data_IF_878616427094
#
_entry.id   IF_878616427094
#
_cell.length_a   1.000
_cell.length_b   1.000
_cell.length_c   1.000
_cell.angle_alpha   90.00
_cell.angle_beta   90.00
_cell.angle_gamma   90.00
#
_symmetry.space_group_name_H-M   'P 1'
#
loop_
_entity.id
_entity.type
_entity.pdbx_description
1 polymer ?
#
# COMPACT_ATOMS: atom_id res chain seq x y z
N UNK A 1 6.33 7.34 -2.05
CA UNK A 1 5.04 6.70 -1.20
C UNK A 1 3.65 7.29 -1.29
N UNK A 2 3.19 6.02 -2.35
CA UNK A 2 1.66 6.23 -2.15
C UNK A 2 0.65 6.84 -1.23
N UNK A 3 0.53 7.83 -0.78
CA UNK A 3 -0.37 8.52 0.53
C UNK A 3 -1.79 7.76 0.14
N UNK A 4 -2.53 7.11 1.24
CA UNK A 4 -3.53 6.33 1.57
C UNK A 4 -4.47 7.42 1.84
N UNK A 5 -5.71 7.25 1.20
CA UNK A 5 -6.91 8.00 1.12
C UNK A 5 -7.16 8.41 2.69
N UNK A 6 -6.85 7.66 3.75
CA UNK A 6 -6.84 7.69 5.54
C UNK A 6 -6.15 9.22 5.48
N UNK A 7 -4.52 9.05 4.71
CA UNK A 7 -3.56 9.82 4.91
C UNK A 7 -3.57 11.14 4.28
N UNK A 8 -4.75 11.01 3.20
CA UNK A 8 -4.65 12.49 2.61
C UNK A 8 -5.51 12.60 3.57
N UNK A 9 -7.08 12.41 3.62
CA UNK A 9 -7.98 12.85 4.60
C UNK A 9 -7.08 14.02 6.28
N UNK A 10 -6.23 12.98 6.40
CA UNK A 10 -5.86 13.13 7.66
C UNK A 10 -4.84 14.57 7.43
N UNK A 11 -4.17 14.24 6.00
CA UNK A 11 -3.62 16.12 6.00
C UNK A 11 -4.14 17.07 5.91
N UNK A 12 -5.76 16.79 4.89
CA UNK A 12 -6.77 17.62 4.15
C UNK A 12 -7.26 18.75 5.66
N UNK A 13 -7.40 17.69 6.72
CA UNK A 13 -8.26 18.39 7.95
C UNK A 13 -7.03 18.84 8.94
N UNK A 14 -5.59 18.51 8.60
CA UNK A 14 -4.97 19.60 9.39
C UNK A 14 -4.30 20.93 8.71
N UNK A 15 -4.46 20.95 7.38
CA UNK A 15 -4.86 21.90 6.19
C UNK A 15 -5.60 22.86 6.63
N UNK A 16 -6.46 22.56 6.68
CA UNK A 16 -8.12 23.13 6.80
C UNK A 16 -8.41 23.84 8.22
N UNK A 17 -7.26 23.21 8.61
CA UNK A 17 -7.72 23.29 10.62
C UNK A 17 -8.61 23.29 11.17
N UNK A 18 -9.04 22.30 10.62
CA UNK A 18 -10.37 21.41 11.46
C UNK A 18 -10.33 19.97 12.21
N UNK A 19 -11.15 19.61 12.84
CA UNK A 19 -10.67 18.52 13.47
C UNK A 19 -10.58 17.15 13.29
N UNK A 20 -9.50 15.95 13.23
CA UNK A 20 -9.09 15.00 12.93
C UNK A 20 -10.53 13.92 12.50
N UNK A 21 -10.26 13.35 11.56
CA UNK A 21 -11.58 12.16 11.35
C UNK A 21 -11.82 11.35 12.41
N UNK A 22 -12.09 11.25 12.89
CA UNK A 22 -13.03 9.94 13.58
C UNK A 22 -13.26 8.69 13.34
N UNK A 23 -12.47 7.68 13.00
CA UNK A 23 -12.78 6.48 13.06
C UNK A 23 -13.52 5.51 13.60
N UNK A 24 -14.83 5.29 13.22
CA UNK A 24 -15.18 3.87 14.10
C UNK A 24 -15.68 2.17 13.23
N UNK A 25 -14.90 1.45 13.67
CA UNK A 25 -15.01 0.37 13.36
C UNK A 25 -15.30 -0.98 14.17
N UNK A 26 -16.73 -1.21 13.54
CA UNK A 26 -17.45 -2.26 14.09
C UNK A 26 -17.65 -3.97 13.64
N UNK A 27 -18.09 -4.42 13.97
CA UNK A 27 -18.80 -5.89 12.90
C UNK A 27 -20.44 -5.44 12.01
N UNK A 28 -20.00 -5.71 10.67
CA UNK A 28 -20.95 -5.39 10.46
C UNK A 28 -22.55 -6.94 10.57
N UNK A 29 -24.16 -6.30 10.53
CA UNK A 29 -24.87 -7.34 10.26
C UNK A 29 -24.38 -8.68 8.98
N UNK A 30 -23.86 -8.16 8.41
CA UNK A 30 -23.05 -9.44 7.24
C UNK A 30 -21.99 -10.21 7.32
N UNK A 31 -22.70 -11.35 8.02
CA UNK A 31 -20.92 -12.32 8.04
C UNK A 31 -19.75 -12.19 7.56
N UNK A 32 -18.79 -11.63 8.01
CA UNK A 32 -17.45 -11.67 7.28
C UNK A 32 -16.84 -9.97 6.93
N UNK A 33 -18.25 -9.40 6.91
CA UNK A 33 -17.90 -7.74 6.37
C UNK A 33 -17.70 -6.99 7.87
N UNK A 34 -16.59 -6.16 7.68
CA UNK A 34 -16.60 -4.74 8.38
C UNK A 34 -17.72 -4.02 8.45
N UNK A 35 -18.41 -2.68 9.23
CA UNK A 35 -18.54 -1.41 9.01
C UNK A 35 -17.61 -0.64 9.77
N UNK A 36 -17.14 0.69 8.56
CA UNK A 36 -16.23 1.73 9.24
C UNK A 36 -16.68 2.61 8.85
N UNK A 37 -17.30 3.60 10.00
CA UNK A 37 -17.61 5.00 10.21
C UNK A 37 -16.65 6.10 10.10
N UNK A 38 -16.57 6.96 9.48
CA UNK A 38 -16.24 7.74 9.74
C UNK A 38 -16.82 9.56 9.85
N UNK A 39 -16.63 10.02 11.31
CA UNK A 39 -17.10 11.33 11.69
C UNK A 39 -16.02 12.30 11.15
N UNK A 40 -16.55 13.41 10.26
CA UNK A 40 -15.93 14.73 9.89
C UNK A 40 -16.52 16.02 10.02
N UNK A 41 -15.93 17.02 10.46
CA UNK A 41 -17.00 18.34 9.96
C UNK A 41 -18.35 18.12 10.23
N UNK A 42 -18.71 17.27 11.29
CA UNK A 42 -19.92 17.25 11.42
C UNK A 42 -20.86 16.21 10.76
N UNK A 43 -20.24 15.68 9.51
CA UNK A 43 -20.89 14.82 8.91
C UNK A 43 -20.23 13.05 8.90
N UNK A 44 -21.08 12.09 9.09
CA UNK A 44 -20.87 10.59 9.17
C UNK A 44 -21.36 10.28 8.04
N UNK A 45 -19.92 9.51 7.36
CA UNK A 45 -20.16 8.57 6.14
C UNK A 45 -19.77 7.22 6.51
N UNK A 46 -19.71 5.83 5.93
CA UNK A 46 -19.99 4.70 6.24
C UNK A 46 -19.16 4.00 4.98
N UNK A 47 -18.71 2.93 4.86
CA UNK A 47 -18.58 1.64 4.10
C UNK A 47 -18.26 0.53 4.69
N UNK A 48 -18.54 -0.82 3.98
CA UNK A 48 -18.37 -2.14 3.99
C UNK A 48 -17.22 -2.35 3.58
N UNK A 49 -16.55 -3.55 4.45
CA UNK A 49 -15.58 -4.32 3.67
C UNK A 49 -15.15 -5.86 4.05
N UNK A 50 -14.80 -6.92 3.76
CA UNK A 50 -14.65 -8.13 4.25
C UNK A 50 -13.14 -7.72 5.01
N UNK A 51 -12.22 -6.62 5.08
CA UNK A 51 -11.65 -6.02 6.11
C UNK A 51 -11.39 -4.69 6.83
N UNK A 52 -10.93 -4.44 7.99
CA UNK A 52 -10.98 -3.83 8.84
C UNK A 52 -10.66 -2.54 8.21
N UNK A 53 -8.89 -2.79 7.82
CA UNK A 53 -8.29 -1.99 6.92
C UNK A 53 -8.98 -1.64 5.46
N UNK A 54 -9.44 -2.13 5.11
CA UNK A 54 -10.69 -1.93 3.39
C UNK A 54 -11.47 -0.96 3.86
N UNK A 55 -12.12 -1.41 4.90
CA UNK A 55 -13.31 -0.75 5.29
C UNK A 55 -12.96 1.04 5.52
N UNK A 56 -11.69 1.46 6.24
CA UNK A 56 -11.11 2.55 6.75
C UNK A 56 -10.81 3.16 5.32
N UNK A 57 -10.11 2.42 4.33
CA UNK A 57 -9.82 2.99 3.21
C UNK A 57 -11.12 3.53 2.66
N UNK A 58 -11.86 2.92 2.29
CA UNK A 58 -13.43 3.15 1.72
C UNK A 58 -14.01 3.94 2.28
N UNK A 59 -14.42 4.28 3.56
CA UNK A 59 -14.20 5.19 4.37
C UNK A 59 -14.05 6.51 4.60
N UNK A 60 -12.71 6.49 4.38
CA UNK A 60 -12.10 7.62 3.97
C UNK A 60 -11.91 8.62 2.70
N UNK A 61 -12.02 7.60 1.78
CA UNK A 61 -12.58 7.78 0.26
C UNK A 61 -13.71 8.46 0.38
N UNK A 62 -14.77 7.67 0.69
CA UNK A 62 -15.88 8.73 0.45
C UNK A 62 -15.98 10.00 1.40
N UNK A 63 -15.43 9.99 2.43
CA UNK A 63 -14.93 11.38 3.18
C UNK A 63 -14.26 12.26 2.53
N UNK A 64 -13.48 11.72 1.90
CA UNK A 64 -12.79 12.76 0.60
C UNK A 64 -13.64 13.32 -0.20
N UNK A 65 -14.53 12.60 -1.18
CA UNK A 65 -15.23 12.96 -1.83
C UNK A 65 -16.54 13.99 -1.24
N UNK A 66 -17.22 13.66 -0.18
CA UNK A 66 -18.15 14.37 0.52
C UNK A 66 -17.64 16.25 0.45
N UNK A 67 -15.97 15.72 0.93
CA UNK A 67 -15.45 17.29 1.50
C UNK A 67 -15.16 18.28 -0.16
N UNK A 68 -15.53 17.37 -1.36
CA UNK A 68 -15.72 18.59 -2.48
C UNK A 68 -14.08 18.28 -3.19
N UNK A 69 -13.26 17.36 -2.30
CA UNK A 69 -11.72 17.01 -2.91
C UNK A 69 -12.08 16.17 -3.92
N UNK A 70 -12.34 17.16 -5.38
CA UNK A 70 -12.02 16.32 -6.60
C UNK A 70 -10.54 15.80 -7.42
N UNK A 71 -10.00 15.05 -6.65
CA UNK A 71 -8.68 15.00 -6.87
C UNK A 71 -8.32 13.54 -7.22
N UNK A 72 -8.99 12.53 -6.78
CA UNK A 72 -9.10 10.90 -6.53
C UNK A 72 -10.60 10.24 -7.35
N UNK A 73 -10.88 10.24 -8.48
CA UNK A 73 -11.39 9.33 -9.43
C UNK A 73 -12.71 9.18 -9.26
N UNK A 74 -14.12 9.91 -9.39
CA UNK A 74 -14.73 9.77 -10.09
C UNK A 74 -14.82 9.19 -11.65
N UNK A 75 -14.85 7.78 -11.67
CA UNK A 75 -15.75 7.66 -12.87
C UNK A 75 -16.68 6.46 -12.60
N UNK A 76 -18.17 7.16 -12.11
CA UNK A 76 -19.29 6.04 -12.31
C UNK A 76 -19.07 5.52 -14.15
N UNK A 77 -19.34 4.18 -13.14
CA UNK A 77 -20.03 2.93 -14.64
C UNK A 77 -19.60 3.26 -15.87
N UNK A 78 -18.33 2.92 -16.49
CA UNK A 78 -18.51 1.59 -17.33
C UNK A 78 -16.83 1.53 -17.95
N UNK A 79 -16.93 0.95 -18.72
CA UNK A 79 -15.86 -0.06 -18.74
C UNK A 79 -14.66 1.09 -19.04
N UNK A 80 -13.65 0.99 -18.54
CA UNK A 80 -12.13 1.45 -19.16
C UNK A 80 -10.63 0.35 -18.13
N UNK A 81 -10.40 -0.52 -19.36
CA UNK A 81 -9.21 -1.21 -18.44
C UNK A 81 -8.00 0.05 -18.77
N UNK A 82 -7.40 0.13 -17.51
CA UNK A 82 -6.28 0.21 -17.98
C UNK A 82 -5.57 0.69 -16.44
N UNK A 83 -4.63 0.37 -15.57
CA UNK A 83 -2.98 -0.03 -15.30
C UNK A 83 -3.60 0.72 -13.37
N UNK A 84 -3.82 -0.01 -13.13
CA UNK A 84 -3.53 -0.61 -11.50
C UNK A 84 -2.36 -1.55 -12.20
N UNK A 85 -1.31 -1.03 -11.85
CA UNK A 85 -0.04 -0.90 -11.98
C UNK A 85 -0.15 -1.99 -10.74
N UNK A 86 -0.10 -2.82 -10.46
CA UNK A 86 -0.30 -3.94 -9.03
C UNK A 86 1.24 -3.39 -8.71
N UNK A 87 1.38 -2.95 -7.31
CA UNK A 87 2.03 -2.74 -6.63
C UNK A 87 2.47 -4.35 -5.86
N UNK A 88 3.77 -4.95 -6.95
CA UNK A 88 4.29 -6.88 -6.60
C UNK A 88 5.19 -6.56 -5.74
N UNK A 89 4.73 -7.09 -4.30
CA UNK A 89 5.72 -7.16 -4.00
C UNK A 89 7.26 -8.55 -4.07
N UNK A 90 7.69 -8.05 -4.70
CA UNK A 90 9.08 -9.01 -5.15
C UNK A 90 9.93 -10.00 -3.78
N UNK A 91 9.51 -9.20 -2.79
CA UNK A 91 10.58 -9.78 -1.93
C UNK A 91 9.20 -10.87 -1.65
N UNK A 92 8.15 -10.51 -1.31
CA UNK A 92 6.90 -11.52 -1.00
C UNK A 92 6.94 -13.17 -1.97
N UNK A 93 6.86 -12.49 -3.43
CA UNK A 93 6.97 -13.72 -4.33
C UNK A 93 8.06 -14.42 -4.35
N UNK A 94 9.46 -14.16 -3.98
CA UNK A 94 10.39 -14.68 -3.88
C UNK A 94 10.70 -15.59 -2.59
N UNK A 95 9.97 -15.14 -1.40
CA UNK A 95 9.82 -16.15 -0.74
C UNK A 95 9.01 -17.36 -0.57
N UNK A 96 7.95 -16.82 -1.48
CA UNK A 96 6.68 -17.60 -1.70
C UNK A 96 7.24 -19.13 -2.65
N UNK A 97 8.14 -18.24 -3.62
CA UNK A 97 8.99 -19.32 -4.23
C UNK A 97 9.62 -20.15 -3.39
N UNK A 98 10.75 -19.63 -2.96
CA UNK A 98 11.56 -20.10 -2.17
C UNK A 98 10.25 -21.51 -1.02
N UNK A 99 9.63 -20.75 -0.24
CA UNK A 99 8.70 -22.06 0.65
C UNK A 99 8.40 -22.97 -0.25
N UNK A 100 7.54 -22.68 -1.49
CA UNK A 100 7.27 -24.11 -2.61
C UNK A 100 7.97 -25.08 -3.19
N UNK A 101 9.41 -24.20 -3.22
CA UNK A 101 10.34 -25.46 -3.63
C UNK A 101 11.23 -25.92 -2.54
N UNK A 102 10.98 -25.77 -1.52
CA UNK A 102 11.29 -25.91 -0.04
C UNK A 102 13.24 -25.42 0.20
N UNK A 103 13.36 -24.46 -0.37
CA UNK A 103 14.97 -23.93 -0.28
C UNK A 103 15.07 -22.94 0.77
N UNK A 104 16.30 -22.80 1.26
CA UNK A 104 16.69 -21.53 2.10
C UNK A 104 16.13 -20.39 1.64
N UNK A 105 15.23 -19.50 2.55
CA UNK A 105 14.78 -18.08 2.87
C UNK A 105 15.85 -17.31 1.73
N UNK A 106 15.62 -16.25 1.44
CA UNK A 106 16.53 -15.26 0.34
C UNK A 106 17.10 -14.42 1.15
N UNK A 107 18.38 -14.40 1.35
CA UNK A 107 19.52 -13.35 2.62
C UNK A 107 19.75 -11.97 1.64
N UNK A 108 19.57 -10.58 2.31
CA UNK A 108 19.86 -9.40 1.93
C UNK A 108 20.45 -9.18 2.74
N UNK A 109 21.42 -8.41 2.25
CA UNK A 109 22.67 -7.56 2.67
C UNK A 109 22.39 -6.09 2.36
N UNK A 110 22.02 -4.60 3.09
CA UNK A 110 22.30 -3.50 2.79
C UNK A 110 23.97 -3.04 2.61
N UNK A 111 24.02 -2.62 1.37
CA UNK A 111 25.33 -1.82 1.06
C UNK A 111 25.09 -0.41 1.40
N UNK A 112 25.45 0.27 2.25
CA UNK A 112 25.42 1.76 3.07
C UNK A 112 26.37 2.50 1.31
N UNK A 113 27.05 1.98 0.96
CA UNK A 113 27.45 2.61 -0.86
C UNK A 113 26.12 3.26 -1.28
N UNK A 114 26.45 4.13 -1.11
CA UNK A 114 25.51 5.28 -1.80
C UNK A 114 25.95 5.41 -3.78
N UNK A 115 26.18 4.53 -4.26
CA UNK A 115 26.16 4.93 -5.82
C UNK A 115 25.51 5.70 -6.10
N UNK A 116 25.55 6.87 -6.59
CA UNK A 116 25.33 8.27 -7.33
C UNK A 116 23.81 8.80 -6.50
N UNK A 117 23.71 8.25 -4.69
CA UNK A 117 22.78 8.91 -4.40
C UNK A 117 21.55 7.80 -4.06
N UNK A 118 21.63 6.62 -4.42
CA UNK A 118 20.70 5.49 -4.47
C UNK A 118 21.80 4.26 -3.11
N UNK A 119 20.11 3.62 -2.40
CA UNK A 119 20.61 2.37 -1.89
C UNK A 119 20.84 1.29 -2.61
N UNK A 120 22.05 0.26 -2.39
CA UNK A 120 22.30 -0.72 -2.75
C UNK A 120 21.97 -1.56 -2.11
N UNK A 121 21.24 -2.44 -2.44
CA UNK A 121 20.67 -4.21 -1.76
C UNK A 121 21.01 -5.51 -2.40
N UNK A 122 22.06 -6.01 -1.56
CA UNK A 122 22.00 -7.80 -2.24
C UNK A 122 21.52 -8.66 -1.72
N UNK A 123 20.95 -9.19 -2.96
CA UNK A 123 20.06 -10.00 -2.66
C UNK A 123 20.88 -11.34 -3.13
N UNK A 124 20.90 -12.64 -2.10
CA UNK A 124 21.87 -14.17 -2.38
C UNK A 124 20.72 -15.17 -2.39
N UNK A 125 20.46 -15.98 -3.21
CA UNK A 125 19.17 -17.12 -3.23
C UNK A 125 19.71 -18.26 -3.88
N UNK A 126 20.41 -19.57 -3.32
CA UNK A 126 21.20 -20.27 -3.29
C UNK A 126 22.07 -20.23 -4.00
N UNK A 127 22.29 -20.24 -5.56
CA UNK A 127 23.64 -20.17 -5.99
C UNK A 127 23.65 -18.87 -6.74
N UNK A 128 22.62 -17.70 -6.92
CA UNK A 128 22.52 -16.47 -7.37
C UNK A 128 22.75 -15.10 -6.69
N UNK A 129 23.48 -14.41 -6.77
CA UNK A 129 23.60 -13.31 -6.48
C UNK A 129 22.89 -11.86 -7.07
N UNK A 130 22.26 -11.30 -6.71
CA UNK A 130 21.54 -9.90 -7.61
C UNK A 130 21.84 -8.69 -6.61
N UNK A 131 21.73 -7.37 -7.46
CA UNK A 131 21.92 -6.46 -6.68
C UNK A 131 20.80 -5.86 -6.99
N UNK A 132 19.99 -4.91 -6.41
CA UNK A 132 19.25 -3.95 -6.86
C UNK A 132 19.41 -2.68 -5.94
N UNK A 133 18.82 -1.25 -6.55
CA UNK A 133 18.94 0.07 -6.88
C UNK A 133 17.92 0.74 -6.14
N UNK A 134 18.00 1.50 -5.70
CA UNK A 134 16.19 2.59 -5.06
C UNK A 134 16.64 3.75 -4.09
N UNK A 135 15.83 4.80 -4.62
CA UNK A 135 15.96 6.44 -3.43
C UNK A 135 15.96 5.60 -2.40
N UNK A 136 15.58 4.22 -1.46
CA UNK A 136 15.21 3.96 -0.47
C UNK A 136 15.66 2.79 -0.46
N UNK A 137 16.33 2.21 1.09
CA UNK A 137 16.20 0.85 1.07
C UNK A 137 14.84 -0.22 0.83
N UNK A 138 14.16 0.41 0.92
CA UNK A 138 12.87 -0.82 0.55
C UNK A 138 12.64 -1.05 -0.98
N UNK A 139 13.40 0.01 -1.69
CA UNK A 139 13.28 -0.11 -3.02
C UNK A 139 14.13 -0.76 -3.72
N UNK A 140 15.70 -0.33 -3.07
CA UNK A 140 16.30 -1.26 -3.80
C UNK A 140 16.91 -2.96 -3.19
N UNK A 141 15.73 -3.02 -2.07
CA UNK A 141 15.37 -4.53 -1.80
C UNK A 141 14.17 -4.96 -2.92
N UNK A 142 13.26 -4.21 -3.14
CA UNK A 142 12.07 -4.64 -4.11
C UNK A 142 13.12 -5.12 -5.65
N UNK A 143 13.94 -4.35 -6.28
CA UNK A 143 14.40 -4.29 -6.97
C UNK A 143 15.24 -5.01 -7.24
N UNK A 144 16.32 -5.78 -5.72
CA UNK A 144 17.05 -7.00 -5.79
C UNK A 144 16.30 -7.79 -5.86
N UNK A 145 15.15 -8.33 -5.25
CA UNK A 145 14.02 -9.56 -5.22
C UNK A 145 13.53 -9.97 -6.51
N UNK A 146 13.23 -8.78 -7.30
CA UNK A 146 12.36 -8.61 -9.23
C UNK A 146 13.49 -9.27 -9.86
N UNK A 147 15.04 -8.72 -9.31
CA UNK A 147 16.03 -9.69 -10.47
C UNK A 147 16.09 -10.34 -10.45
N UNK A 148 16.08 -10.72 -9.12
CA UNK A 148 16.50 -13.08 -8.32
C UNK A 148 15.41 -13.52 -8.85
N UNK A 149 14.09 -13.27 -8.89
CA UNK A 149 13.11 -13.66 -9.86
C UNK A 149 13.41 -14.03 -11.32
N UNK A 150 14.14 -13.21 -11.97
CA UNK A 150 14.29 -13.00 -13.59
C UNK A 150 15.35 -13.78 -13.62
N UNK A 151 16.31 -14.80 -12.78
CA UNK A 151 17.40 -15.43 -12.69
C UNK A 151 16.88 -16.94 -12.85
#
# INVERSE_FOLDING_TARGET
MNKTPVSILQELMVQRKEHMPDYIIENSDRPGDFKCTVKICGYEVFDFASTKQQAKQNSAKKALLLLGVNNVGQQSSSAIKQQNELYINYVGKLNEFASTHKKSYPIYCDNIVHLNGNFVTQCNFMKWTTEGYGPKKKDSKQDAARMMLEK
#
